data_IF_468316061570
#
_entry.id   IF_468316061570
#
_cell.length_a   1.000
_cell.length_b   1.000
_cell.length_c   1.000
_cell.angle_alpha   90.00
_cell.angle_beta   90.00
_cell.angle_gamma   90.00
#
_symmetry.space_group_name_H-M   'P 1'
#
loop_
_entity.id
_entity.type
_entity.pdbx_description
1 polymer ?
#
# COMPACT_ATOMS: atom_id res chain seq x y z
N UNK A 1 -17.77 -40.96 -7.83
CA UNK A 1 -17.84 -39.57 -6.94
C UNK A 1 -16.85 -39.45 -6.00
N UNK A 2 -16.19 -40.20 -5.38
CA UNK A 2 -14.86 -39.46 -4.47
C UNK A 2 -14.04 -38.42 -5.36
N UNK A 3 -13.62 -39.00 -6.46
CA UNK A 3 -12.73 -37.97 -7.63
C UNK A 3 -13.17 -36.64 -7.86
N UNK A 4 -14.65 -36.28 -8.04
CA UNK A 4 -15.35 -34.82 -8.19
C UNK A 4 -15.46 -34.09 -6.98
N UNK A 5 -15.45 -34.63 -5.68
CA UNK A 5 -15.57 -33.86 -4.34
C UNK A 5 -13.85 -33.77 -4.19
N UNK A 6 -13.37 -34.26 -4.73
CA UNK A 6 -11.37 -34.00 -3.97
C UNK A 6 -11.16 -32.79 -5.48
N UNK A 7 -11.71 -32.83 -6.61
CA UNK A 7 -11.37 -31.86 -7.70
C UNK A 7 -12.00 -30.31 -7.16
N UNK A 8 -13.28 -30.38 -6.41
CA UNK A 8 -14.01 -29.21 -6.15
C UNK A 8 -13.42 -28.82 -4.76
N UNK A 9 -12.92 -29.66 -3.92
CA UNK A 9 -11.73 -28.81 -3.13
C UNK A 9 -10.59 -28.07 -3.59
N UNK A 10 -9.87 -28.77 -4.14
CA UNK A 10 -8.65 -28.24 -5.14
C UNK A 10 -9.15 -27.48 -5.79
N UNK A 11 -10.14 -26.79 -5.86
CA UNK A 11 -10.34 -25.42 -6.72
C UNK A 11 -10.65 -24.46 -5.61
N UNK A 12 -11.53 -24.82 -4.83
CA UNK A 12 -11.38 -23.64 -4.04
C UNK A 12 -10.32 -23.04 -3.13
N UNK A 13 -9.26 -23.88 -2.94
CA UNK A 13 -8.17 -23.75 -2.41
C UNK A 13 -6.82 -22.62 -3.19
N UNK A 14 -7.22 -22.91 -4.65
CA UNK A 14 -6.45 -21.66 -5.49
C UNK A 14 -7.26 -20.47 -5.77
N UNK A 15 -8.75 -20.06 -5.48
CA UNK A 15 -8.68 -18.61 -5.18
C UNK A 15 -8.65 -17.67 -4.00
N UNK A 16 -7.98 -18.25 -2.87
CA UNK A 16 -7.46 -17.70 -1.84
C UNK A 16 -6.44 -16.71 -2.00
N UNK A 17 -5.76 -16.03 -2.64
CA UNK A 17 -4.49 -15.30 -2.89
C UNK A 17 -4.87 -14.18 -1.87
N UNK A 18 -4.06 -14.15 -0.89
CA UNK A 18 -4.06 -12.90 0.10
C UNK A 18 -3.38 -11.56 -0.34
N UNK A 19 -4.39 -10.66 -0.63
CA UNK A 19 -3.94 -9.12 -0.68
C UNK A 19 -3.18 -8.81 -0.15
N UNK A 20 -1.94 -8.78 -0.18
CA UNK A 20 -0.50 -8.21 0.25
C UNK A 20 -0.26 -6.81 -0.32
N UNK A 21 1.06 -5.93 0.02
CA UNK A 21 1.94 -5.39 -0.89
C UNK A 21 2.68 -5.45 -1.82
N UNK A 22 1.72 -5.07 -3.41
CA UNK A 22 2.59 -5.47 -4.56
C UNK A 22 3.72 -4.77 -5.16
N UNK A 23 4.69 -5.43 -5.64
CA UNK A 23 5.64 -4.86 -6.30
C UNK A 23 5.63 -4.14 -7.32
N UNK A 24 6.27 -2.93 -7.45
CA UNK A 24 5.90 -1.89 -8.87
C UNK A 24 7.56 -1.42 -8.83
N UNK A 25 7.57 -0.69 -10.21
CA UNK A 25 8.65 -0.24 -10.75
C UNK A 25 8.73 1.43 -9.93
N UNK A 26 9.92 2.07 -9.71
CA UNK A 26 9.48 3.12 -9.26
C UNK A 26 11.65 3.87 -9.29
N UNK A 27 11.83 4.69 -10.20
CA UNK A 27 12.24 5.89 -10.43
C UNK A 27 13.30 5.60 -8.91
N UNK A 28 13.19 5.42 -8.35
CA UNK A 28 13.81 5.08 -6.98
C UNK A 28 15.03 4.20 -6.63
N UNK A 29 14.50 3.29 -7.46
CA UNK A 29 15.25 1.82 -6.74
C UNK A 29 16.46 2.20 -7.95
N UNK A 30 17.79 1.71 -7.40
CA UNK A 30 19.28 1.78 -7.22
C UNK A 30 19.50 2.97 -6.45
N UNK A 31 18.92 3.91 -6.29
CA UNK A 31 18.89 4.84 -5.73
C UNK A 31 18.92 5.52 -4.21
N UNK A 32 20.24 6.37 -3.38
CA UNK A 32 19.93 6.39 -2.48
C UNK A 32 19.06 6.58 -1.59
N UNK A 33 19.18 6.41 0.37
CA UNK A 33 18.19 7.12 1.26
C UNK A 33 18.17 8.40 1.12
N UNK A 34 19.69 8.87 0.99
CA UNK A 34 19.41 10.26 1.15
C UNK A 34 18.33 11.22 -0.25
N UNK A 35 18.78 10.62 -1.39
CA UNK A 35 17.91 11.01 -2.73
C UNK A 35 16.38 10.58 -2.46
N UNK A 36 15.84 9.96 -1.28
CA UNK A 36 14.76 9.36 -1.31
C UNK A 36 14.29 10.62 -0.49
N UNK A 37 15.02 10.54 0.49
CA UNK A 37 14.75 11.65 1.71
C UNK A 37 15.11 12.92 1.03
N UNK A 38 15.78 13.36 0.27
CA UNK A 38 15.77 14.66 -0.47
C UNK A 38 14.45 15.28 -1.33
N UNK A 39 14.00 14.17 -1.78
CA UNK A 39 11.95 14.04 -2.67
C UNK A 39 11.68 13.89 -2.27
N UNK A 40 11.22 13.10 -1.13
CA UNK A 40 9.80 12.82 -0.92
C UNK A 40 9.73 13.14 0.56
N UNK A 41 11.03 14.11 1.60
CA UNK A 41 10.94 13.95 3.35
C UNK A 41 11.20 13.21 3.84
N UNK A 42 11.37 12.92 5.10
CA UNK A 42 11.45 11.80 5.89
C UNK A 42 10.14 11.02 6.12
N UNK A 43 10.17 10.32 6.09
CA UNK A 43 9.45 9.27 5.97
C UNK A 43 8.55 9.07 7.59
N UNK A 44 7.06 9.28 7.89
CA UNK A 44 6.75 9.08 8.87
C UNK A 44 6.47 8.09 9.52
N UNK A 45 7.26 6.80 8.86
CA UNK A 45 6.96 5.23 9.56
C UNK A 45 8.36 4.78 8.61
N UNK A 46 8.76 4.47 9.59
CA UNK A 46 10.60 3.60 9.03
C UNK A 46 10.18 2.31 10.63
N UNK A 47 9.84 0.39 9.13
CA UNK A 47 10.34 -0.46 10.23
C UNK A 47 11.88 -0.74 9.64
N UNK A 48 12.28 -1.26 11.07
CA UNK A 48 14.05 -1.93 10.73
C UNK A 48 13.71 -3.72 10.82
N UNK A 49 14.56 -4.30 10.05
CA UNK A 49 14.53 -5.51 9.70
C UNK A 49 15.84 -6.19 9.71
N UNK A 50 16.45 -6.36 11.12
CA UNK A 50 17.98 -7.09 10.99
C UNK A 50 18.92 -5.98 9.73
N UNK A 51 19.06 -5.99 8.67
CA UNK A 51 20.04 -5.98 7.79
C UNK A 51 18.95 -4.61 6.47
N UNK A 52 17.68 -4.54 6.72
CA UNK A 52 16.85 -4.12 6.02
C UNK A 52 15.78 -2.65 6.59
N UNK A 53 16.01 -1.64 6.54
CA UNK A 53 14.72 -0.11 6.67
C UNK A 53 13.99 -0.75 5.50
N UNK A 54 12.83 -0.26 5.82
CA UNK A 54 11.13 0.14 5.03
C UNK A 54 11.00 1.39 5.36
N UNK A 55 10.79 2.45 4.69
CA UNK A 55 11.03 3.36 4.62
C UNK A 55 8.97 3.47 4.06
N UNK A 56 8.65 4.10 5.08
CA UNK A 56 6.90 3.73 4.48
C UNK A 56 5.92 5.09 4.50
N UNK A 57 5.91 5.64 3.25
CA UNK A 57 5.12 7.01 3.00
C UNK A 57 3.65 6.54 2.96
N UNK A 58 2.71 7.03 3.55
CA UNK A 58 1.00 7.01 3.42
C UNK A 58 0.98 8.49 2.73
N UNK A 59 -0.47 7.90 1.82
CA UNK A 59 -1.18 8.99 1.29
C UNK A 59 -2.54 8.63 1.24
N UNK A 60 -3.43 9.53 2.01
CA UNK A 60 -4.75 9.44 2.14
C UNK A 60 -5.88 10.15 0.73
N UNK A 61 -6.21 9.47 0.51
CA UNK A 61 -7.18 9.74 -0.67
C UNK A 61 -8.68 9.63 0.06
N UNK A 62 -9.53 10.41 -0.22
CA UNK A 62 -11.11 10.73 0.17
C UNK A 62 -12.05 11.29 -0.67
N UNK A 63 -12.98 10.35 -0.94
CA UNK A 63 -13.57 10.62 -2.14
C UNK A 63 -15.07 10.67 -1.68
N UNK A 64 -15.75 11.95 -1.90
CA UNK A 64 -16.92 12.24 -1.70
C UNK A 64 -18.00 12.12 -2.34
N UNK A 65 -18.08 11.77 -3.43
CA UNK A 65 -19.16 11.33 -4.28
C UNK A 65 -18.91 12.23 -5.85
N UNK A 66 -19.78 11.95 -6.84
CA UNK A 66 -19.58 13.25 -7.92
C UNK A 66 -20.06 14.33 -7.59
N UNK A 67 -21.15 13.89 -7.03
CA UNK A 67 -21.88 15.33 -6.76
C UNK A 67 -21.51 15.74 -5.33
N UNK A 68 -21.05 16.84 -5.18
CA UNK A 68 -20.67 17.32 -3.71
C UNK A 68 -21.34 18.86 -3.38
N UNK A 69 -22.43 18.75 -2.68
CA UNK A 69 -22.88 20.36 -2.90
C UNK A 69 -22.27 20.62 -0.81
N UNK A 70 -21.68 21.77 -1.19
CA UNK A 70 -20.99 22.34 -0.20
C UNK A 70 -22.12 23.17 0.24
N UNK A 71 -22.64 22.91 1.71
CA UNK A 71 -23.70 23.28 2.50
C UNK A 71 -22.36 24.20 3.45
N UNK A 72 -22.35 25.56 3.53
CA UNK A 72 -21.36 26.01 4.29
C UNK A 72 -21.42 25.55 5.73
N UNK A 73 -22.28 25.39 6.62
CA UNK A 73 -22.63 24.15 7.63
C UNK A 73 -22.37 22.72 7.89
N UNK A 74 -22.21 22.25 6.87
CA UNK A 74 -22.03 20.84 7.17
C UNK A 74 -20.51 20.12 6.87
N UNK A 75 -19.84 19.37 7.88
CA UNK A 75 -18.96 18.81 8.28
C UNK A 75 -19.39 17.41 7.03
N UNK A 76 -18.55 17.67 5.85
CA UNK A 76 -18.35 16.67 4.57
C UNK A 76 -18.08 15.45 5.35
N UNK A 77 -18.77 14.41 5.35
CA UNK A 77 -18.06 12.59 5.68
C UNK A 77 -17.60 12.04 4.16
N UNK A 78 -16.63 11.72 4.18
CA UNK A 78 -16.10 10.90 2.36
C UNK A 78 -16.39 9.92 2.65
N UNK A 79 -17.77 9.57 1.12
CA UNK A 79 -17.71 7.76 1.04
C UNK A 79 -16.92 7.17 0.94
N UNK A 80 -15.83 7.25 0.44
CA UNK A 80 -14.67 6.46 0.68
C UNK A 80 -13.77 6.60 0.86
N UNK A 81 -12.51 6.09 2.02
CA UNK A 81 -11.12 6.63 2.25
C UNK A 81 -10.83 5.48 1.64
N UNK A 82 -8.96 5.76 1.06
CA UNK A 82 -8.65 4.76 0.40
C UNK A 82 -7.21 5.31 1.18
N UNK A 83 -6.27 4.53 1.72
CA UNK A 83 -4.94 4.77 2.44
C UNK A 83 -4.05 4.03 1.31
N UNK A 84 -3.43 4.67 0.63
CA UNK A 84 -2.24 4.09 0.35
C UNK A 84 -0.74 3.99 0.40
N UNK A 85 0.32 3.30 1.04
CA UNK A 85 1.37 2.90 1.59
C UNK A 85 2.17 2.92 0.16
N UNK A 86 3.22 3.41 -0.10
CA UNK A 86 4.48 3.30 -0.82
C UNK A 86 5.76 3.02 0.76
N UNK A 87 5.96 1.71 0.05
CA UNK A 87 6.91 1.28 0.77
C UNK A 87 8.39 1.15 -0.39
N UNK A 88 9.25 1.47 0.56
CA UNK A 88 10.85 1.25 -0.26
C UNK A 88 11.59 1.01 0.89
N UNK A 89 12.81 -0.30 0.34
CA UNK A 89 12.91 -1.48 1.03
C UNK A 89 14.35 -0.54 1.15
N UNK A 90 15.32 -0.27 1.71
CA UNK A 90 16.61 -0.01 1.44
C UNK A 90 17.67 -0.98 1.95
N UNK A 91 18.50 -1.53 1.87
CA UNK A 91 19.59 -2.39 2.24
C UNK A 91 20.69 -1.81 3.49
N UNK A 92 21.49 -2.41 3.57
CA UNK A 92 22.73 -1.74 4.66
C UNK A 92 23.96 -0.88 3.90
N UNK A 93 23.67 -1.10 3.14
CA UNK A 93 24.17 0.00 1.95
C UNK A 93 23.88 1.43 2.18
N UNK A 94 22.48 1.45 2.52
CA UNK A 94 21.63 2.69 2.04
C UNK A 94 21.21 2.89 0.55
N UNK A 95 21.23 1.67 -0.28
CA UNK A 95 20.73 1.49 -1.32
C UNK A 95 18.92 0.89 -1.42
N UNK A 96 18.16 2.10 -2.25
CA UNK A 96 16.80 1.20 -2.40
C UNK A 96 16.97 0.00 -3.22
N UNK A 97 16.43 -1.54 -3.08
CA UNK A 97 16.47 -2.41 -3.70
C UNK A 97 15.08 -2.93 -4.22
N UNK A 98 13.98 -2.35 -3.38
CA UNK A 98 12.62 -2.61 -3.89
C UNK A 98 11.38 -1.50 -3.01
N UNK A 99 10.71 -1.66 -4.29
CA UNK A 99 9.53 -0.90 -4.06
C UNK A 99 7.88 -1.20 -4.16
N UNK A 100 7.14 -1.18 -3.15
CA UNK A 100 5.75 -2.21 -2.94
C UNK A 100 4.91 -1.06 -2.78
N UNK A 101 3.16 -1.23 -3.14
CA UNK A 101 2.50 -0.53 -2.69
C UNK A 101 1.39 -0.99 -2.19
N UNK A 102 0.98 -0.52 -0.87
CA UNK A 102 -0.01 -1.27 -0.27
C UNK A 102 -1.17 -0.72 -0.10
N UNK A 103 -2.27 -1.03 -0.72
CA UNK A 103 -3.86 0.18 -1.07
C UNK A 103 -4.71 -0.67 0.09
N UNK A 104 -5.23 -0.39 1.08
CA UNK A 104 -6.44 -0.33 1.87
C UNK A 104 -7.07 0.40 1.75
N UNK A 105 -8.55 -0.26 1.38
CA UNK A 105 -9.77 0.55 1.37
C UNK A 105 -10.16 0.30 2.98
N UNK A 106 -10.61 1.90 3.63
CA UNK A 106 -11.02 2.33 4.67
C UNK A 106 -12.33 2.06 4.23
N UNK A 107 -13.26 1.32 5.53
CA UNK A 107 -14.89 1.59 5.02
C UNK A 107 -15.01 2.77 6.22
N UNK A 108 -15.71 4.00 5.42
CA UNK A 108 -16.35 4.90 6.58
C UNK A 108 -17.52 4.28 7.26
N UNK A 109 -17.61 4.70 8.76
CA UNK A 109 -18.77 4.22 9.24
C UNK A 109 -19.68 5.49 9.04
#
# INVERSE_FOLDING_TARGET
MKLFVIILISITLLFCSPKGPKTYYSNFVGKTKAELVSSKGLAKTIKVFDKVEAHIYKVKEEYFGKNVTFTDNEMLIPKRVTITEHIYYINEKGIIYKYQVWKKKHKTN
#
